data_IF_993639872146
#
_entry.id   IF_993639872146
#
_cell.length_a   1.000
_cell.length_b   1.000
_cell.length_c   1.000
_cell.angle_alpha   90.00
_cell.angle_beta   90.00
_cell.angle_gamma   90.00
#
_symmetry.space_group_name_H-M   'P 1'
#
loop_
_entity.id
_entity.type
_entity.pdbx_description
1 polymer ?
#
# COMPACT_ATOMS: atom_id res chain seq x y z
N UNK A 1 -77.86 15.50 17.59
CA UNK A 1 -77.00 14.27 17.73
C UNK A 1 -76.32 14.77 16.17
N UNK A 2 -75.06 15.32 16.11
CA UNK A 2 -74.72 14.92 14.87
C UNK A 2 -73.10 14.27 15.56
N UNK A 3 -73.09 13.55 14.28
CA UNK A 3 -71.40 12.44 14.19
C UNK A 3 -70.29 12.79 14.09
N UNK A 4 -69.52 12.66 15.14
CA UNK A 4 -68.15 13.09 14.30
C UNK A 4 -67.37 12.25 14.04
N UNK A 5 -66.76 12.74 12.47
CA UNK A 5 -66.15 11.96 11.67
C UNK A 5 -64.47 11.72 12.33
N UNK A 6 -63.62 11.07 12.63
CA UNK A 6 -62.79 10.64 13.20
C UNK A 6 -61.52 10.99 12.04
N UNK A 7 -60.83 11.86 11.96
CA UNK A 7 -60.25 12.52 10.78
C UNK A 7 -58.66 10.86 11.12
N UNK A 8 -58.74 10.17 10.67
CA UNK A 8 -57.77 8.85 10.25
C UNK A 8 -55.64 9.63 9.71
N UNK A 9 -55.26 9.58 11.59
CA UNK A 9 -53.91 10.36 10.91
C UNK A 9 -52.84 9.38 10.38
N UNK A 10 -52.83 9.99 9.07
CA UNK A 10 -51.35 9.39 8.11
C UNK A 10 -50.29 9.42 9.02
N UNK A 11 -49.78 7.87 8.79
CA UNK A 11 -48.44 7.90 9.15
C UNK A 11 -47.40 7.83 8.67
N UNK A 12 -46.60 9.00 8.76
CA UNK A 12 -45.32 9.44 7.83
C UNK A 12 -44.95 8.23 7.36
N UNK A 13 -44.42 8.23 5.98
CA UNK A 13 -43.77 7.33 5.47
C UNK A 13 -42.51 6.79 6.03
N UNK A 14 -42.16 5.50 6.43
CA UNK A 14 -41.02 4.99 6.94
C UNK A 14 -39.74 5.37 6.16
N UNK A 15 -38.86 6.03 6.33
CA UNK A 15 -37.53 6.14 5.66
C UNK A 15 -37.40 4.81 4.94
N UNK A 16 -36.95 5.35 3.61
CA UNK A 16 -36.32 4.32 2.53
C UNK A 16 -35.01 3.60 3.24
N UNK A 17 -34.76 2.48 3.24
CA UNK A 17 -33.98 2.08 4.15
C UNK A 17 -32.58 1.75 2.46
N UNK A 18 -31.69 2.73 3.61
CA UNK A 18 -30.45 2.79 3.43
C UNK A 18 -29.79 1.97 1.71
N UNK A 19 -28.95 2.96 1.14
CA UNK A 19 -27.93 2.67 0.10
C UNK A 19 -27.32 1.16 0.82
N UNK A 20 -27.30 -0.13 0.26
CA UNK A 20 -27.06 -1.13 0.67
C UNK A 20 -25.48 -0.31 0.06
N UNK A 21 -24.75 -0.43 0.97
CA UNK A 21 -22.52 0.14 0.61
C UNK A 21 -22.30 -1.66 0.22
N UNK A 22 -22.37 -1.68 -1.18
CA UNK A 22 -22.04 -2.60 -1.28
C UNK A 22 -20.68 -3.46 -0.80
N UNK A 23 -20.69 -4.60 -1.16
CA UNK A 23 -19.52 -5.32 -0.51
C UNK A 23 -17.91 -4.86 -1.37
N UNK A 24 -16.95 -4.10 -0.50
CA UNK A 24 -15.64 -3.72 -1.66
C UNK A 24 -15.18 -4.87 -2.26
N UNK A 25 -15.50 -6.07 -2.04
CA UNK A 25 -15.50 -7.11 -2.97
C UNK A 25 -15.95 -7.52 -4.06
N UNK A 26 -17.33 -6.30 -4.21
CA UNK A 26 -18.43 -6.83 -5.75
C UNK A 26 -18.10 -5.28 -6.69
N UNK A 27 -16.67 -4.43 -6.78
CA UNK A 27 -16.51 -3.88 -7.48
C UNK A 27 -15.97 -3.77 -8.92
N UNK A 28 -16.66 -3.56 -9.75
CA UNK A 28 -16.71 -3.99 -11.27
C UNK A 28 -14.88 -4.13 -11.02
N UNK A 29 -14.16 -4.93 -11.89
CA UNK A 29 -12.94 -5.16 -12.85
C UNK A 29 -12.72 -4.00 -13.36
N UNK A 30 -11.73 -2.37 -13.09
CA UNK A 30 -11.28 -1.96 -14.04
C UNK A 30 -9.69 -2.55 -14.26
N UNK A 31 -9.38 -1.67 -15.51
CA UNK A 31 -8.15 -1.90 -15.93
C UNK A 31 -7.01 -0.62 -14.87
N UNK A 32 -6.14 -0.71 -14.77
CA UNK A 32 -5.30 0.32 -14.03
C UNK A 32 -3.45 0.50 -14.60
N UNK A 33 -2.65 1.59 -14.91
CA UNK A 33 -1.50 0.98 -15.13
C UNK A 33 -0.51 0.05 -13.84
N UNK A 34 0.16 -0.61 -14.19
CA UNK A 34 1.34 -1.48 -13.90
C UNK A 34 2.52 -1.02 -14.16
N UNK A 35 2.98 -0.71 -13.22
CA UNK A 35 4.68 -0.48 -13.10
C UNK A 35 5.43 -0.90 -11.73
N UNK A 36 6.14 -1.93 -11.65
CA UNK A 36 6.81 -2.62 -11.03
C UNK A 36 8.42 -3.21 -11.26
N UNK A 37 9.26 -3.33 -10.58
CA UNK A 37 10.23 -3.40 -10.54
C UNK A 37 11.13 -3.88 -10.21
N UNK A 38 11.51 -5.41 -10.35
CA UNK A 38 12.52 -6.25 -10.28
C UNK A 38 13.95 -6.68 -9.64
N UNK A 39 14.79 -7.43 -9.84
CA UNK A 39 16.18 -7.57 -9.34
C UNK A 39 16.87 -6.63 -10.48
N UNK A 40 16.18 -6.68 -11.72
CA UNK A 40 17.21 -6.98 -13.05
C UNK A 40 16.07 -5.60 -13.89
N UNK A 41 15.10 -5.77 -13.98
CA UNK A 41 13.80 -5.12 -14.83
C UNK A 41 13.25 -3.79 -14.04
N UNK A 42 12.88 -2.96 -14.89
CA UNK A 42 11.51 -2.03 -14.92
C UNK A 42 10.45 -2.48 -15.46
N UNK A 43 9.32 -2.68 -15.30
CA UNK A 43 8.09 -3.79 -16.14
C UNK A 43 7.12 -2.38 -15.89
N UNK A 44 6.40 -2.26 -17.19
CA UNK A 44 5.14 -1.49 -17.20
C UNK A 44 4.16 -1.85 -17.87
N UNK A 45 2.87 -1.55 -17.76
CA UNK A 45 2.24 -2.49 -18.80
C UNK A 45 0.57 -1.90 -18.37
N UNK A 46 -0.27 -2.77 -18.23
CA UNK A 46 -2.18 -2.55 -17.49
C UNK A 46 -1.97 -3.78 -16.87
N UNK A 47 -3.40 -4.03 -15.97
CA UNK A 47 -3.20 -5.09 -15.25
C UNK A 47 -4.90 -4.78 -14.71
N UNK A 48 -5.95 -5.59 -14.92
CA UNK A 48 -6.96 -5.42 -14.19
C UNK A 48 -7.36 -5.58 -13.42
N UNK A 49 -7.56 -5.11 -12.00
CA UNK A 49 -8.15 -5.40 -10.47
C UNK A 49 -9.59 -5.21 -10.35
N UNK A 50 -10.07 -5.81 -9.21
CA UNK A 50 -10.90 -5.53 -8.59
C UNK A 50 -10.90 -5.01 -6.97
N UNK A 51 -10.93 -3.65 -6.60
CA UNK A 51 -10.44 -3.46 -5.24
C UNK A 51 -9.50 -3.04 -5.54
N UNK A 52 -8.57 -3.11 -4.50
CA UNK A 52 -7.01 -2.41 -4.16
C UNK A 52 -5.96 -3.17 -5.02
N UNK A 53 -5.16 -2.44 -5.75
CA UNK A 53 -3.74 -2.94 -5.93
C UNK A 53 -2.89 -3.64 -4.82
N UNK A 54 -3.03 -3.48 -4.04
CA UNK A 54 -2.46 -3.64 -2.96
C UNK A 54 -2.84 -5.19 -2.16
N UNK A 55 -4.30 -5.34 -2.55
CA UNK A 55 -5.23 -7.04 -2.03
C UNK A 55 -5.05 -7.68 -3.06
N UNK A 56 -4.42 -7.45 -4.32
CA UNK A 56 -4.48 -7.94 -5.51
C UNK A 56 -2.94 -8.71 -4.93
N UNK A 57 -2.19 -8.09 -5.05
CA UNK A 57 -1.03 -8.38 -4.74
C UNK A 57 -0.68 -9.36 -3.75
N UNK A 58 -1.00 -9.49 -2.85
CA UNK A 58 -1.21 -10.07 -1.89
C UNK A 58 -1.84 -11.44 -1.67
N UNK A 59 -2.76 -11.63 -2.91
CA UNK A 59 -3.35 -12.88 -3.38
C UNK A 59 -2.42 -13.93 -3.67
N UNK A 60 -0.72 -13.47 -3.84
CA UNK A 60 0.28 -14.35 -3.87
C UNK A 60 -0.12 -15.20 -5.35
N UNK A 61 -0.77 -14.62 -6.32
CA UNK A 61 -1.46 -15.19 -7.61
C UNK A 61 -0.45 -14.32 -8.70
N UNK A 62 -0.09 -15.25 -9.70
CA UNK A 62 0.11 -14.39 -10.97
C UNK A 62 -0.72 -13.58 -11.61
N UNK A 63 -0.09 -12.43 -12.12
CA UNK A 63 -0.84 -11.09 -12.73
C UNK A 63 -0.43 -11.27 -13.70
N UNK A 64 -2.08 -11.09 -14.71
CA UNK A 64 -2.00 -10.92 -15.93
C UNK A 64 -2.08 -9.63 -16.40
N UNK A 65 -1.37 -9.29 -17.03
CA UNK A 65 -0.57 -8.24 -17.77
C UNK A 65 -1.03 -7.48 -19.36
N UNK A 66 -1.04 -6.75 -19.89
CA UNK A 66 -1.30 -6.68 -21.01
C UNK A 66 -0.16 -5.00 -21.46
N UNK A 67 -0.18 -5.25 -22.88
CA UNK A 67 0.58 -4.19 -23.08
C UNK A 67 2.25 -3.81 -22.52
N UNK A 68 2.86 -4.73 -22.37
CA UNK A 68 4.30 -4.83 -21.17
C UNK A 68 5.51 -4.27 -22.18
N UNK A 69 6.01 -3.41 -21.54
CA UNK A 69 7.59 -2.73 -21.87
C UNK A 69 8.20 -3.28 -20.88
N UNK A 70 9.55 -2.99 -20.89
CA UNK A 70 10.67 -3.29 -19.89
C UNK A 70 11.29 -2.37 -20.37
N UNK A 71 12.60 -1.76 -19.06
CA UNK A 71 13.58 -1.22 -19.44
C UNK A 71 14.84 -2.06 -18.31
N UNK A 72 15.77 -1.89 -18.36
CA UNK A 72 17.38 -2.36 -17.34
C UNK A 72 16.52 -1.14 -15.90
N UNK A 73 17.15 -2.00 -14.81
CA UNK A 73 16.65 -1.18 -13.58
C UNK A 73 17.29 0.01 -13.35
N UNK A 74 18.58 0.01 -13.60
CA UNK A 74 19.66 0.68 -13.51
C UNK A 74 19.31 2.29 -14.60
N UNK A 75 18.15 2.45 -15.26
CA UNK A 75 17.84 3.63 -16.25
C UNK A 75 18.85 3.67 -17.31
N UNK A 76 19.18 2.69 -17.58
CA UNK A 76 20.97 2.41 -18.82
C UNK A 76 19.67 2.69 -20.24
N UNK A 77 18.74 2.36 -20.01
CA UNK A 77 17.87 1.71 -21.67
C UNK A 77 16.66 2.78 -21.53
N UNK A 78 15.95 3.07 -22.37
CA UNK A 78 14.46 2.81 -23.12
C UNK A 78 13.85 1.91 -22.65
N UNK A 79 12.39 2.49 -22.02
CA UNK A 79 11.81 1.30 -22.50
C UNK A 79 10.86 0.30 -23.75
N UNK A 80 11.16 -0.92 -23.74
CA UNK A 80 11.20 -1.01 -25.38
C UNK A 80 9.85 -2.32 -25.05
N UNK A 81 8.83 -3.13 -25.82
CA UNK A 81 8.09 -3.57 -25.95
C UNK A 81 8.47 -5.23 -25.95
N UNK A 82 7.38 -5.83 -24.89
CA UNK A 82 8.08 -7.02 -24.14
C UNK A 82 6.65 -8.10 -24.36
N UNK A 83 6.06 -8.25 -25.86
CA UNK A 83 4.98 -8.84 -25.75
C UNK A 83 5.11 -10.35 -25.36
N UNK A 84 6.37 -10.88 -25.30
CA UNK A 84 6.11 -12.44 -24.55
C UNK A 84 5.85 -12.20 -23.49
N UNK A 85 5.72 -11.22 -22.81
CA UNK A 85 5.53 -11.06 -20.85
C UNK A 85 3.97 -10.70 -20.92
N UNK A 86 3.19 -11.87 -20.15
CA UNK A 86 1.49 -11.96 -20.42
C UNK A 86 1.91 -11.77 -18.56
N UNK A 87 2.36 -12.44 -17.95
CA UNK A 87 2.01 -12.65 -16.62
C UNK A 87 3.29 -12.30 -15.80
N UNK A 88 3.05 -11.69 -14.69
CA UNK A 88 4.46 -11.56 -13.63
C UNK A 88 3.63 -12.15 -12.40
N UNK A 89 4.75 -12.73 -11.71
CA UNK A 89 4.45 -13.75 -10.57
C UNK A 89 4.97 -12.77 -9.35
N UNK A 90 3.73 -12.44 -8.31
CA UNK A 90 4.75 -11.25 -7.45
C UNK A 90 5.60 -11.58 -6.31
N UNK A 91 6.16 -12.34 -6.27
CA UNK A 91 7.42 -12.98 -5.96
C UNK A 91 8.82 -12.17 -6.72
N UNK A 92 8.48 -12.05 -7.89
CA UNK A 92 9.71 -11.88 -8.98
C UNK A 92 9.60 -10.29 -8.19
N UNK A 93 8.57 -9.45 -8.01
CA UNK A 93 8.12 -8.45 -7.57
C UNK A 93 8.85 -7.39 -6.68
N UNK A 94 10.04 -6.62 -6.63
CA UNK A 94 10.55 -5.72 -5.18
C UNK A 94 9.71 -4.83 -4.75
N UNK A 95 9.57 -4.12 -5.95
CA UNK A 95 8.82 -2.35 -5.73
C UNK A 95 7.43 -2.42 -6.61
N UNK A 96 6.32 -2.31 -6.30
CA UNK A 96 5.19 -1.76 -7.21
C UNK A 96 4.61 -0.26 -7.38
N UNK A 97 4.92 0.70 -8.06
CA UNK A 97 4.21 1.51 -7.65
C UNK A 97 3.04 1.73 -7.99
N UNK A 98 2.17 2.97 -6.89
CA UNK A 98 0.75 2.48 -6.65
C UNK A 98 0.35 4.06 -7.17
N UNK A 99 -1.10 4.40 -7.94
CA UNK A 99 -0.94 5.75 -8.60
C UNK A 99 -2.34 5.53 -7.52
N UNK A 100 -2.92 7.22 -7.32
CA UNK A 100 -4.16 7.02 -6.70
C UNK A 100 -5.17 6.89 -7.43
N UNK A 101 -5.65 6.29 -8.38
CA UNK A 101 -6.52 5.33 -9.36
C UNK A 101 -6.24 3.70 -9.08
N UNK A 102 -4.89 3.40 -8.25
CA UNK A 102 -5.06 2.20 -8.29
C UNK A 102 -5.14 1.58 -6.35
N UNK A 103 -4.66 2.63 -5.80
CA UNK A 103 -5.52 3.18 -4.55
C UNK A 103 -6.74 3.29 -4.54
N UNK A 104 -7.56 2.24 -4.18
CA UNK A 104 -9.06 2.03 -4.16
C UNK A 104 -9.27 3.39 -3.41
N UNK A 105 -9.92 4.49 -3.07
CA UNK A 105 -10.76 5.51 -2.22
C UNK A 105 -11.55 4.59 -1.58
N UNK A 106 -11.85 4.46 0.07
CA UNK A 106 -12.80 3.82 0.42
C UNK A 106 -13.70 5.04 0.55
N UNK A 107 -15.07 5.06 0.40
CA UNK A 107 -16.24 5.77 0.87
C UNK A 107 -15.79 6.40 1.86
N UNK A 108 -16.46 8.10 1.81
CA UNK A 108 -15.79 8.25 3.39
C UNK A 108 -16.74 7.85 4.86
N UNK A 109 -17.47 7.02 4.43
CA UNK A 109 -18.06 6.30 5.33
C UNK A 109 -17.54 5.21 6.09
N UNK A 110 -17.06 4.23 5.05
CA UNK A 110 -15.92 3.19 5.37
C UNK A 110 -15.00 3.87 5.80
N UNK A 111 -14.30 5.09 5.29
CA UNK A 111 -13.52 5.06 6.20
C UNK A 111 -13.53 5.51 7.74
N UNK A 112 -14.99 6.32 8.10
CA UNK A 112 -15.27 6.00 9.31
C UNK A 112 -15.62 5.39 10.17
N UNK A 113 -16.12 3.48 10.01
CA UNK A 113 -15.96 2.92 10.06
C UNK A 113 -14.95 1.93 10.08
N UNK A 114 -14.10 1.93 9.68
CA UNK A 114 -13.02 1.35 9.72
C UNK A 114 -11.51 2.42 10.46
N UNK A 115 -12.21 3.69 10.95
CA UNK A 115 -10.83 3.90 11.74
C UNK A 115 -10.29 3.21 12.86
N UNK A 116 -9.16 1.77 12.26
CA UNK A 116 -8.43 1.73 13.41
C UNK A 116 -7.47 2.90 13.29
N UNK A 117 -7.15 3.29 14.56
CA UNK A 117 -5.88 4.27 13.97
C UNK A 117 -5.07 3.54 13.85
N UNK A 118 -4.44 3.92 13.12
CA UNK A 118 -2.89 3.66 12.64
C UNK A 118 -2.14 4.80 12.78
N UNK A 119 -0.81 3.94 13.66
CA UNK A 119 0.52 4.99 13.97
C UNK A 119 1.49 4.73 12.19
N UNK A 120 1.53 6.14 12.02
CA UNK A 120 2.74 6.67 10.81
C UNK A 120 4.32 6.24 11.57
N UNK A 121 4.63 6.04 10.83
CA UNK A 121 6.24 5.78 11.28
C UNK A 121 6.80 5.94 9.59
N UNK A 122 8.13 6.66 9.65
CA UNK A 122 8.31 7.27 8.94
C UNK A 122 10.36 6.04 8.80
N UNK A 123 10.07 5.36 8.06
CA UNK A 123 11.14 4.37 8.01
C UNK A 123 12.27 4.38 6.39
N UNK A 124 13.65 3.95 6.51
CA UNK A 124 14.29 3.19 5.64
C UNK A 124 14.08 1.63 5.25
N UNK A 125 13.18 1.16 3.99
CA UNK A 125 13.43 -0.10 3.84
C UNK A 125 14.65 -0.93 2.96
N UNK A 126 15.35 -1.87 3.71
CA UNK A 126 16.11 -2.35 2.79
C UNK A 126 16.03 -3.66 2.09
N UNK A 127 16.05 -3.24 0.48
CA UNK A 127 14.96 -4.88 -0.63
C UNK A 127 16.12 -4.47 -1.53
N UNK A 128 17.06 -5.26 -0.88
CA UNK A 128 18.24 -4.97 -2.37
C UNK A 128 17.75 -5.33 -3.83
N UNK A 129 18.34 -4.98 -4.56
CA UNK A 129 19.15 -3.76 -4.88
C UNK A 129 18.50 -2.42 -4.00
N UNK A 130 17.66 -2.59 -4.02
CA UNK A 130 16.77 -1.03 -3.78
C UNK A 130 16.85 -0.53 -2.31
N UNK A 131 16.61 0.85 -1.95
CA UNK A 131 16.57 0.98 -0.71
C UNK A 131 15.35 1.75 -0.58
N UNK A 132 14.17 1.47 0.22
CA UNK A 132 12.39 2.50 -0.20
C UNK A 132 12.99 3.26 1.43
N UNK A 133 12.67 4.44 1.08
CA UNK A 133 12.34 5.85 2.23
C UNK A 133 10.93 6.26 2.17
N UNK A 134 10.28 6.65 3.56
CA UNK A 134 9.01 6.75 3.50
C UNK A 134 8.23 6.40 4.25
N UNK A 135 6.56 6.71 4.48
CA UNK A 135 5.69 6.30 5.69
C UNK A 135 4.91 5.12 5.41
N UNK A 136 5.16 4.21 6.75
CA UNK A 136 4.07 3.37 6.86
C UNK A 136 3.15 3.50 7.75
N UNK A 137 2.01 2.69 7.83
CA UNK A 137 0.38 2.80 8.21
C UNK A 137 0.73 1.91 9.42
N UNK A 138 0.91 1.65 10.44
CA UNK A 138 1.30 0.17 11.12
C UNK A 138 -0.01 0.59 12.70
N UNK A 139 -0.47 -0.90 12.92
CA UNK A 139 -1.78 -1.34 13.79
C UNK A 139 -0.52 -0.53 15.14
N UNK A 140 -1.74 0.38 16.14
CA UNK A 140 -1.20 0.46 17.82
C UNK A 140 -0.48 -0.92 18.16
N UNK A 141 1.00 -0.80 18.47
CA UNK A 141 1.81 -1.76 19.43
C UNK A 141 2.51 -2.69 18.89
N UNK A 142 2.14 -2.22 16.98
CA UNK A 142 3.06 -3.34 16.24
C UNK A 142 4.40 -2.11 16.09
N UNK A 143 5.57 -2.74 15.87
CA UNK A 143 6.69 -1.77 15.69
C UNK A 143 7.41 -2.14 14.17
N UNK A 144 8.09 -0.96 13.38
CA UNK A 144 8.51 -1.48 12.02
C UNK A 144 9.15 -2.12 12.12
N UNK A 145 10.07 -2.54 12.97
CA UNK A 145 10.79 -4.43 12.89
C UNK A 145 9.52 -5.43 12.79
N UNK A 146 8.79 -5.74 13.04
CA UNK A 146 7.44 -6.35 12.86
C UNK A 146 7.42 -6.45 10.87
N UNK A 147 7.96 -5.35 10.23
CA UNK A 147 7.87 -5.83 8.37
C UNK A 147 8.40 -6.59 7.80
N UNK A 148 9.39 -7.34 8.85
CA UNK A 148 10.35 -8.22 8.92
C UNK A 148 9.73 -9.38 8.93
N UNK A 149 8.87 -9.74 9.74
CA UNK A 149 7.53 -11.08 9.73
C UNK A 149 6.88 -11.46 8.31
N UNK A 150 7.27 -12.13 7.83
CA UNK A 150 6.79 -12.31 6.19
C UNK A 150 5.55 -13.89 6.40
N UNK A 151 5.20 -13.89 7.67
CA UNK A 151 3.94 -14.21 7.73
C UNK A 151 2.34 -14.35 7.33
N UNK A 152 2.06 -12.42 7.30
CA UNK A 152 1.06 -12.02 7.15
C UNK A 152 1.16 -11.71 5.64
N UNK A 153 0.96 -10.28 5.18
CA UNK A 153 1.30 -9.92 4.18
C UNK A 153 2.48 -9.41 3.44
N UNK A 154 2.60 -10.22 1.80
CA UNK A 154 3.48 -9.81 1.00
C UNK A 154 4.17 -9.10 0.30
N UNK A 155 3.13 -7.97 0.56
CA UNK A 155 3.24 -6.56 0.12
C UNK A 155 2.63 -5.56 1.46
N UNK A 156 3.86 -4.33 1.33
CA UNK A 156 3.46 -3.60 2.65
C UNK A 156 3.45 -2.37 1.73
N UNK A 157 2.12 -1.29 1.95
CA UNK A 157 1.98 0.39 1.43
C UNK A 157 3.33 0.85 1.83
N UNK A 158 3.78 2.18 1.66
CA UNK A 158 5.06 3.04 1.61
C UNK A 158 4.35 4.33 0.86
N UNK A 159 3.56 5.42 1.36
CA UNK A 159 3.18 6.45 1.17
C UNK A 159 4.51 7.48 0.95
N UNK A 160 4.75 8.30 0.49
CA UNK A 160 5.49 9.81 0.38
C UNK A 160 6.72 9.01 0.19
N UNK A 161 6.64 8.01 -1.20
CA UNK A 161 8.22 7.27 -0.70
C UNK A 161 9.55 8.42 -1.57
N UNK A 162 10.28 7.84 -1.25
CA UNK A 162 11.90 7.64 -2.11
C UNK A 162 12.44 6.76 -2.34
N UNK A 163 13.00 5.89 -3.55
CA UNK A 163 13.52 4.47 -4.15
C UNK A 163 14.52 4.89 -4.59
N UNK A 164 15.63 4.36 -3.92
CA UNK A 164 17.13 4.39 -4.43
C UNK A 164 17.76 3.28 -4.65
N UNK A 165 18.25 3.50 -5.80
CA UNK A 165 19.26 2.31 -6.52
C UNK A 165 20.61 2.84 -6.22
N UNK A 166 21.53 1.66 -5.75
CA UNK A 166 23.10 2.41 -5.45
C UNK A 166 23.52 3.79 -5.50
N UNK A 167 22.27 4.62 -4.58
CA UNK A 167 22.93 5.88 -4.17
C UNK A 167 21.98 7.07 -4.89
N UNK A 168 21.46 6.45 -5.98
CA UNK A 168 21.08 7.21 -7.10
C UNK A 168 19.16 7.27 -6.46
N UNK A 169 18.56 8.43 -6.56
CA UNK A 169 17.22 7.87 -6.41
C UNK A 169 16.62 7.81 -8.14
N UNK A 170 15.60 6.87 -7.91
CA UNK A 170 14.81 6.35 -9.04
C UNK A 170 13.79 7.85 -9.49
N UNK A 171 13.09 7.82 -10.79
CA UNK A 171 12.31 8.65 -10.82
C UNK A 171 11.11 7.79 -10.95
N UNK A 172 9.69 8.02 -9.75
CA UNK A 172 9.10 7.03 -9.74
C UNK A 172 8.01 7.45 -10.59
N UNK A 173 8.18 8.48 -11.25
CA UNK A 173 6.81 9.09 -12.59
C UNK A 173 6.10 9.88 -11.21
N UNK A 174 5.38 10.96 -11.72
CA UNK A 174 4.31 12.28 -11.24
C UNK A 174 3.44 11.80 -10.57
N UNK A 175 2.63 10.43 -10.95
CA UNK A 175 1.65 9.72 -10.86
C UNK A 175 1.29 8.82 -9.26
N UNK A 176 2.92 8.93 -8.57
CA UNK A 176 3.07 7.86 -8.06
C UNK A 176 2.72 8.43 -6.68
N UNK A 177 1.68 8.09 -5.68
CA UNK A 177 1.19 7.99 -4.17
C UNK A 177 2.01 7.48 -3.48
N UNK A 178 2.28 6.25 -3.26
CA UNK A 178 2.46 4.92 -2.90
C UNK A 178 3.47 4.24 -3.52
N UNK A 179 4.11 3.52 -2.76
CA UNK A 179 5.04 2.34 -3.12
C UNK A 179 4.76 1.17 -2.55
N UNK A 180 4.40 -0.12 -3.33
CA UNK A 180 3.80 -1.25 -2.54
C UNK A 180 5.65 -2.16 -2.47
N UNK A 181 6.11 -2.20 -1.44
CA UNK A 181 7.08 -2.91 -1.05
C UNK A 181 7.05 -4.96 -0.48
N UNK A 182 7.43 -5.25 -1.48
CA UNK A 182 7.68 -6.73 -1.59
C UNK A 182 8.54 -7.46 0.12
N UNK A 183 7.98 -7.93 1.19
CA UNK A 183 8.71 -8.37 2.31
C UNK A 183 9.13 -9.39 2.47
N UNK A 184 9.53 -10.31 1.17
CA UNK A 184 10.42 -11.22 1.32
C UNK A 184 11.39 -10.68 0.85
N UNK A 185 11.74 -9.78 -0.01
CA UNK A 185 13.39 -8.86 -0.16
C UNK A 185 13.41 -8.29 0.99
N UNK A 186 12.89 -7.91 1.86
CA UNK A 186 12.93 -6.72 3.17
C UNK A 186 14.37 -7.84 4.04
N UNK A 187 15.33 -7.06 4.11
CA UNK A 187 16.47 -7.24 4.60
C UNK A 187 16.87 -6.70 6.23
N UNK A 188 16.23 -5.37 6.28
CA UNK A 188 16.29 -4.33 6.87
C UNK A 188 15.46 -2.99 6.88
N UNK A 189 14.81 -2.78 8.40
CA UNK A 189 14.01 -1.48 8.42
C UNK A 189 14.35 -1.02 9.60
N UNK A 190 14.65 0.07 9.07
CA UNK A 190 15.43 1.41 9.96
C UNK A 190 14.17 2.36 10.53
N UNK A 191 13.86 3.13 11.77
CA UNK A 191 13.02 4.06 11.52
C UNK A 191 13.97 5.41 11.32
N UNK A 192 13.42 6.25 10.79
CA UNK A 192 14.13 7.72 10.12
C UNK A 192 13.34 8.68 10.41
N UNK A 193 13.93 9.71 10.36
CA UNK A 193 12.87 11.12 10.32
C UNK A 193 13.35 11.74 9.19
N UNK A 194 11.70 11.65 8.18
CA UNK A 194 12.10 12.48 6.30
C UNK A 194 12.41 13.66 6.50
N UNK A 195 12.18 14.43 7.40
CA UNK A 195 12.43 15.83 7.67
C UNK A 195 13.78 16.41 7.72
N UNK A 196 14.69 15.89 8.11
CA UNK A 196 16.24 15.55 8.21
C UNK A 196 17.18 14.45 7.36
N UNK A 197 16.12 13.80 7.25
CA UNK A 197 16.76 12.54 6.43
C UNK A 197 17.84 11.53 7.37
N UNK A 198 18.29 11.97 8.58
CA UNK A 198 18.47 11.39 9.90
C UNK A 198 17.98 10.02 10.32
N UNK A 199 18.74 8.89 10.85
CA UNK A 199 18.62 8.06 11.33
C UNK A 199 17.84 8.32 12.48
N UNK A 200 17.18 7.63 13.22
CA UNK A 200 16.68 7.64 14.96
C UNK A 200 17.47 6.94 15.43
N UNK A 201 18.63 7.59 15.73
CA UNK A 201 19.61 7.00 16.72
C UNK A 201 18.85 5.90 17.99
N UNK A 202 18.60 5.12 17.51
CA UNK A 202 17.80 3.92 18.72
C UNK A 202 19.49 3.97 19.65
N UNK A 203 19.51 4.10 20.50
CA UNK A 203 20.38 3.56 21.45
C UNK A 203 20.44 2.42 21.94
N UNK A 204 21.63 1.47 21.48
CA UNK A 204 21.21 0.10 21.73
C UNK A 204 20.71 -0.27 23.00
N UNK A 205 19.51 -1.19 23.20
CA UNK A 205 19.07 -1.51 24.76
C UNK A 205 17.95 -0.37 25.10
N UNK A 206 17.35 0.51 24.51
CA UNK A 206 16.47 1.54 24.72
C UNK A 206 15.68 0.57 24.49
N UNK A 207 14.52 0.05 25.27
CA UNK A 207 12.81 0.23 25.00
C UNK A 207 12.08 1.02 24.29
N UNK A 208 11.24 1.19 23.76
CA UNK A 208 9.93 1.84 23.27
C UNK A 208 9.31 2.51 24.98
N UNK A 209 9.89 3.48 25.51
CA UNK A 209 8.68 4.45 26.62
C UNK A 209 9.14 4.04 27.59
N UNK A 210 10.66 3.53 28.18
CA UNK A 210 11.29 3.57 29.22
C UNK A 210 12.81 3.24 29.31
N UNK A 211 13.11 2.87 30.34
CA UNK A 211 14.87 2.70 31.46
C UNK A 211 15.11 1.82 30.59
N UNK A 212 16.39 2.07 30.27
CA UNK A 212 17.55 0.86 30.32
C UNK A 212 17.68 0.08 30.84
N UNK A 213 17.89 -1.38 30.04
CA UNK A 213 18.58 -2.15 31.35
C UNK A 213 19.55 -2.38 31.90
N UNK A 214 20.26 -0.86 32.38
CA UNK A 214 21.54 -0.75 33.29
C UNK A 214 20.47 0.06 34.91
N UNK A 215 19.33 0.53 34.71
CA UNK A 215 18.39 1.39 35.34
C UNK A 215 17.89 0.36 35.95
N UNK A 216 17.74 -0.61 35.92
CA UNK A 216 16.76 -2.23 37.24
C UNK A 216 18.29 -2.42 37.53
N UNK A 217 18.88 -2.68 37.73
CA UNK A 217 20.31 -2.96 38.50
C UNK A 217 20.84 -2.12 39.74
#
# INVERSE_FOLDING_TARGET
MPFGLGRKKEAPPAPSTGDEAGDPRDRAPRAVRFHGLTEEWRLQGSMTIAGRLLDTLNKREAIELADVTWAPLDGSGAFEPAPGIRTVDPYDLIVVMASPESLATLADDERSAHRIHKISFDVALEVPPLRVVGTVQLHPGSEPSGLLDRSSQMFVAVTNPSVWLVGEELDLGADTDAVLVNRFYLRGVEQVDLATRERHARLPGMPLGGTTWRERS
#
